data_IF_199726505239
#
_entry.id   IF_199726505239
#
_cell.length_a   1.000
_cell.length_b   1.000
_cell.length_c   1.000
_cell.angle_alpha   90.00
_cell.angle_beta   90.00
_cell.angle_gamma   90.00
#
_symmetry.space_group_name_H-M   'P 1'
#
loop_
_entity.id
_entity.type
_entity.pdbx_description
1 polymer ?
#
# COMPACT_ATOMS: atom_id res chain seq x y z
N UNK A 1 24.21 0.76 -23.55
CA UNK A 1 23.50 1.78 -22.34
C UNK A 1 23.02 1.44 -21.23
N UNK A 2 23.64 2.37 -20.17
CA UNK A 2 22.79 1.90 -18.97
C UNK A 2 21.50 1.21 -18.80
N UNK A 3 20.73 0.57 -18.60
CA UNK A 3 19.62 0.58 -18.37
C UNK A 3 19.47 1.18 -16.42
N UNK A 4 18.41 2.30 -16.38
CA UNK A 4 17.75 2.90 -15.62
C UNK A 4 16.86 1.92 -14.43
N UNK A 5 17.25 1.95 -13.04
CA UNK A 5 17.00 0.96 -12.36
C UNK A 5 15.94 1.71 -11.33
N UNK A 6 14.74 1.08 -11.30
CA UNK A 6 14.01 2.20 -10.26
C UNK A 6 14.49 1.61 -8.93
N UNK A 7 15.35 2.65 -7.69
CA UNK A 7 15.48 2.51 -6.86
C UNK A 7 13.95 2.34 -5.66
N UNK A 8 14.36 1.18 -4.97
CA UNK A 8 13.50 0.66 -3.89
C UNK A 8 13.31 1.77 -2.61
N UNK A 9 12.81 1.59 -2.08
CA UNK A 9 11.93 2.86 -0.88
C UNK A 9 13.49 2.78 0.28
N UNK A 10 13.91 1.92 0.57
CA UNK A 10 14.85 1.95 1.69
C UNK A 10 16.56 2.21 0.70
N UNK A 11 16.21 2.39 -0.37
CA UNK A 11 17.69 2.63 -0.76
C UNK A 11 18.16 4.09 -1.55
N UNK A 12 16.71 4.96 -0.97
CA UNK A 12 16.65 6.80 -1.15
C UNK A 12 16.85 7.37 0.19
N UNK A 13 17.24 8.20 0.99
CA UNK A 13 16.99 8.81 2.23
C UNK A 13 17.18 10.30 1.49
N UNK A 14 15.78 10.87 2.05
CA UNK A 14 16.12 12.12 2.20
C UNK A 14 16.59 12.94 3.11
N UNK A 15 17.13 13.84 2.83
CA UNK A 15 18.03 14.75 3.41
C UNK A 15 17.94 16.28 2.98
N UNK A 16 18.60 17.07 4.10
CA UNK A 16 18.34 18.56 4.20
C UNK A 16 17.16 19.16 3.94
N UNK A 17 16.40 19.84 3.24
CA UNK A 17 15.28 20.41 2.79
C UNK A 17 13.86 19.75 2.32
N UNK A 18 14.18 18.81 1.67
CA UNK A 18 13.71 17.33 1.50
C UNK A 18 12.97 16.82 2.09
N UNK A 19 13.87 16.61 4.03
CA UNK A 19 13.77 15.91 4.82
C UNK A 19 12.40 16.91 5.71
N UNK A 20 13.03 18.01 5.51
CA UNK A 20 12.53 19.27 6.51
C UNK A 20 10.44 19.53 6.04
N UNK A 21 10.54 19.16 4.34
CA UNK A 21 9.36 19.43 3.66
C UNK A 21 8.29 18.02 4.07
N UNK A 22 9.46 16.91 4.32
CA UNK A 22 8.76 15.77 5.17
C UNK A 22 8.23 15.68 6.45
N UNK A 23 8.89 16.54 7.42
CA UNK A 23 8.38 16.72 8.37
C UNK A 23 7.33 17.73 9.03
N UNK A 24 7.38 18.74 7.93
CA UNK A 24 6.06 19.56 7.84
C UNK A 24 5.02 19.01 7.57
N UNK A 25 4.91 17.81 6.17
CA UNK A 25 3.40 17.15 5.82
C UNK A 25 3.23 16.07 6.92
N UNK A 26 4.06 15.62 7.84
CA UNK A 26 3.87 14.58 9.01
C UNK A 26 3.13 15.36 10.43
N UNK A 27 3.56 16.47 10.53
CA UNK A 27 3.01 17.45 10.93
C UNK A 27 1.92 18.22 10.67
N UNK A 28 1.50 18.21 9.52
CA UNK A 28 0.44 19.42 8.78
C UNK A 28 -0.52 18.10 8.51
N UNK A 29 -1.30 18.46 7.93
CA UNK A 29 -2.59 17.91 6.90
C UNK A 29 -2.45 16.55 6.80
N UNK A 30 -1.21 15.96 6.06
CA UNK A 30 -0.95 14.79 5.87
C UNK A 30 -0.74 14.04 6.81
N UNK A 31 0.10 13.91 7.86
CA UNK A 31 0.35 13.37 8.90
C UNK A 31 -1.21 13.10 10.13
N UNK A 32 -2.34 14.22 10.02
CA UNK A 32 -3.64 14.24 10.89
C UNK A 32 -4.78 13.81 10.25
N UNK A 33 -4.70 13.30 8.41
CA UNK A 33 -5.53 13.49 7.88
C UNK A 33 -6.82 12.66 8.10
N UNK A 34 -6.69 11.62 8.62
CA UNK A 34 -7.32 10.24 9.66
C UNK A 34 -7.38 10.39 10.61
N UNK A 35 -7.14 11.45 11.35
CA UNK A 35 -7.87 12.43 12.88
C UNK A 35 -9.15 13.25 12.32
N UNK A 36 -9.57 13.65 10.69
CA UNK A 36 -10.07 14.80 10.50
C UNK A 36 -10.71 14.58 9.59
N UNK A 37 -11.03 13.20 8.64
CA UNK A 37 -11.48 12.82 7.72
C UNK A 37 -12.24 11.51 7.75
N UNK A 38 -13.81 11.41 7.94
CA UNK A 38 -14.43 10.43 8.14
C UNK A 38 -14.23 9.45 7.23
N UNK A 39 -13.66 9.62 6.10
CA UNK A 39 -12.99 8.74 5.26
C UNK A 39 -12.15 7.40 5.53
N UNK A 40 -11.09 8.16 6.38
CA UNK A 40 -10.21 7.85 6.87
C UNK A 40 -10.07 7.20 8.59
N UNK A 41 -11.31 7.81 9.25
CA UNK A 41 -11.47 7.29 10.45
C UNK A 41 -11.97 5.93 10.84
N UNK A 42 -12.49 5.75 11.77
CA UNK A 42 -13.28 4.66 12.37
C UNK A 42 -14.12 3.96 11.56
N UNK A 43 -15.44 4.97 10.99
CA UNK A 43 -16.07 4.43 9.94
C UNK A 43 -15.65 4.30 8.47
N UNK A 44 -14.46 4.12 8.46
CA UNK A 44 -13.64 3.70 6.84
C UNK A 44 -13.95 2.12 6.67
N UNK A 45 -14.87 1.94 4.90
CA UNK A 45 -14.93 0.70 4.68
C UNK A 45 -13.21 -0.02 4.66
N UNK A 46 -12.37 0.67 4.72
CA UNK A 46 -11.37 -0.10 4.57
C UNK A 46 -10.29 -0.26 5.95
N UNK A 47 -11.42 0.00 6.99
CA UNK A 47 -11.64 -0.58 8.28
C UNK A 47 -12.62 -1.49 9.11
N UNK A 48 -13.51 -1.89 7.88
CA UNK A 48 -14.44 -2.50 8.20
C UNK A 48 -15.58 -1.93 8.62
N UNK A 49 -15.58 -0.37 8.13
CA UNK A 49 -17.10 0.24 8.42
C UNK A 49 -17.78 0.20 7.24
N UNK A 50 -18.85 1.00 7.63
CA UNK A 50 -19.69 1.60 6.53
C UNK A 50 -19.81 3.10 5.36
N UNK A 51 -18.33 3.58 5.86
CA UNK A 51 -18.10 4.79 5.04
C UNK A 51 -17.45 4.81 3.70
N UNK A 52 -16.81 5.72 3.33
CA UNK A 52 -15.88 5.18 2.20
C UNK A 52 -15.29 4.19 2.00
N UNK A 53 -15.56 3.41 0.88
CA UNK A 53 -14.81 2.50 0.75
C UNK A 53 -14.32 2.22 -0.68
N UNK A 54 -13.67 3.17 -1.42
CA UNK A 54 -13.24 3.38 -2.63
C UNK A 54 -11.71 3.40 -2.41
N UNK A 55 -11.15 4.50 -3.07
CA UNK A 55 -9.86 5.08 -3.16
C UNK A 55 -9.28 5.93 -2.22
N UNK A 56 -9.47 6.23 -1.41
CA UNK A 56 -9.10 7.36 -0.34
C UNK A 56 -8.61 6.84 0.36
N UNK A 57 -8.84 5.62 0.72
CA UNK A 57 -7.82 5.40 2.02
C UNK A 57 -6.56 4.62 1.28
N UNK A 58 -6.94 3.85 0.40
CA UNK A 58 -5.44 3.08 -0.52
C UNK A 58 -4.49 4.60 -1.06
N UNK A 59 -5.19 5.46 -1.59
CA UNK A 59 -4.46 6.62 -1.46
C UNK A 59 -3.57 7.36 -0.57
N UNK A 60 -4.33 7.62 0.90
CA UNK A 60 -3.62 7.94 2.33
C UNK A 60 -2.66 6.82 2.30
N UNK A 61 -2.75 5.55 2.11
CA UNK A 61 -1.59 4.63 2.67
C UNK A 61 0.00 4.66 1.65
N UNK A 62 -0.64 4.95 0.55
CA UNK A 62 0.19 5.47 -0.51
C UNK A 62 1.48 6.05 -0.42
N UNK A 63 0.90 7.40 0.23
CA UNK A 63 1.32 8.96 0.89
C UNK A 63 2.14 8.67 2.31
N UNK A 64 1.06 7.89 3.42
CA UNK A 64 1.60 7.93 4.85
C UNK A 64 2.98 6.60 5.08
N UNK A 65 2.85 5.39 3.93
CA UNK A 65 3.64 4.76 4.52
C UNK A 65 5.08 4.77 4.23
N UNK A 66 5.27 5.70 3.41
CA UNK A 66 7.22 6.29 2.93
C UNK A 66 7.08 6.91 4.22
N UNK A 67 6.28 7.71 4.02
CA UNK A 67 6.47 9.56 4.77
C UNK A 67 6.65 9.14 6.62
N UNK A 68 6.35 7.80 7.06
CA UNK A 68 6.36 6.70 8.21
C UNK A 68 7.61 6.77 8.08
N UNK A 69 8.27 5.85 7.12
CA UNK A 69 9.47 5.38 7.09
C UNK A 69 10.89 6.28 6.81
N UNK A 70 10.66 7.34 5.96
CA UNK A 70 11.69 7.95 5.94
C UNK A 70 11.66 9.21 7.52
N UNK A 71 10.87 9.39 8.00
CA UNK A 71 10.69 10.23 9.01
C UNK A 71 11.23 9.26 10.75
N UNK A 72 11.02 8.07 9.97
CA UNK A 72 11.10 6.84 11.41
C UNK A 72 9.68 7.30 12.27
N UNK A 73 8.54 7.80 12.14
CA UNK A 73 7.53 8.14 12.91
C UNK A 73 6.83 6.38 13.18
N UNK A 74 6.83 6.53 14.25
CA UNK A 74 6.28 5.64 15.24
C UNK A 74 4.26 5.38 14.57
N UNK A 75 3.98 6.79 15.26
CA UNK A 75 3.03 7.01 14.98
C UNK A 75 2.07 6.93 13.63
N UNK A 76 2.73 7.34 13.10
CA UNK A 76 1.97 7.39 11.26
C UNK A 76 2.36 6.11 10.99
N UNK A 77 3.23 5.31 11.25
CA UNK A 77 3.40 3.63 11.04
C UNK A 77 1.99 2.82 11.55
N UNK A 78 1.93 3.19 13.24
CA UNK A 78 0.56 2.39 13.15
C UNK A 78 -0.98 2.97 12.97
N UNK A 79 -1.04 3.96 12.54
CA UNK A 79 -1.66 4.04 11.84
C UNK A 79 -2.05 3.69 10.15
N UNK A 80 -0.92 3.82 9.02
CA UNK A 80 -0.76 2.82 8.08
C UNK A 80 -1.22 1.34 8.47
N UNK A 81 -0.90 0.82 9.62
CA UNK A 81 -0.92 -0.67 10.10
C UNK A 81 -1.47 -0.97 10.18
N UNK A 82 -3.08 -0.28 10.88
CA UNK A 82 -4.28 -0.60 10.90
C UNK A 82 -5.49 -0.85 9.65
N UNK A 83 -4.68 -0.21 8.43
CA UNK A 83 -5.07 -0.15 7.47
C UNK A 83 -4.66 -1.72 6.62
N UNK A 84 -3.53 -1.64 6.62
CA UNK A 84 -2.75 -3.15 6.09
C UNK A 84 -3.40 -4.18 6.74
N UNK A 85 -3.50 -4.28 8.18
CA UNK A 85 -3.95 -5.83 8.94
C UNK A 85 -5.54 -6.08 8.86
N UNK A 86 -6.02 -4.75 8.63
CA UNK A 86 -7.41 -4.89 8.05
C UNK A 86 -7.85 -5.42 6.75
N UNK A 87 -7.20 -4.88 5.89
CA UNK A 87 -6.72 -5.27 4.28
C UNK A 87 -6.11 -6.48 4.49
N UNK A 88 -5.27 -7.09 4.87
CA UNK A 88 -4.88 -8.65 4.98
C UNK A 88 -5.75 -9.60 5.66
N UNK A 89 -6.55 -9.17 6.74
CA UNK A 89 -7.95 -10.04 6.82
C UNK A 89 -9.02 -10.45 6.30
N UNK A 90 -9.04 -9.27 5.60
CA UNK A 90 -10.99 -8.87 5.33
C UNK A 90 -10.41 -9.85 3.53
N UNK A 91 -9.47 -10.48 3.11
CA UNK A 91 -9.31 -11.58 2.49
C UNK A 91 -9.99 -12.75 2.21
N UNK A 92 -10.56 -13.20 1.32
CA UNK A 92 -11.49 -13.62 1.09
C UNK A 92 -10.99 -15.28 0.60
N UNK A 93 -11.26 -16.47 0.19
CA UNK A 93 -11.41 -17.49 -0.27
C UNK A 93 -10.99 -17.71 -1.77
N UNK A 94 -11.11 -16.48 -2.59
CA UNK A 94 -11.23 -16.42 -3.57
C UNK A 94 -9.75 -15.25 -3.82
N UNK A 95 -9.46 -15.24 -3.10
CA UNK A 95 -8.23 -14.00 -2.93
C UNK A 95 -8.57 -12.18 -2.74
N UNK A 96 -9.76 -12.14 -2.90
CA UNK A 96 -10.40 -10.93 -2.99
C UNK A 96 -10.46 -10.20 -1.19
N UNK A 97 -9.58 -8.78 -1.40
CA UNK A 97 -9.69 -8.23 -0.55
C UNK A 97 -10.53 -6.82 -0.51
N UNK A 98 -10.33 -6.23 0.69
CA UNK A 98 -10.66 -5.09 0.84
C UNK A 98 -12.23 -5.11 1.09
N UNK A 99 -13.22 -3.74 0.83
CA UNK A 99 -14.75 -3.55 1.23
C UNK A 99 -15.48 -4.52 -0.30
N UNK A 100 -16.29 -4.84 0.82
CA UNK A 100 -17.16 -5.86 0.47
C UNK A 100 -18.23 -4.92 -0.76
N UNK A 101 -18.46 -4.15 -0.58
CA UNK A 101 -19.55 -2.86 -1.14
C UNK A 101 -18.91 -2.51 -2.42
N UNK A 102 -17.73 -2.63 -2.70
CA UNK A 102 -16.72 -2.22 -3.74
C UNK A 102 -16.16 -3.57 -4.39
N UNK A 103 -16.60 -4.97 -4.08
CA UNK A 103 -16.02 -6.54 -4.39
C UNK A 103 -15.83 -6.42 -6.12
N UNK A 104 -16.48 -5.60 -7.29
CA UNK A 104 -16.02 -5.51 -8.48
C UNK A 104 -15.27 -4.30 -9.01
N UNK A 105 -14.61 -3.25 -7.70
CA UNK A 105 -13.81 -2.24 -8.21
C UNK A 105 -12.59 -2.77 -8.15
N UNK A 106 -11.60 -2.80 -9.24
CA UNK A 106 -10.15 -2.85 -9.22
C UNK A 106 -9.12 -1.63 -8.94
N UNK A 107 -9.95 -0.61 -8.99
CA UNK A 107 -8.92 0.43 -8.88
C UNK A 107 -8.52 1.06 -7.93
N UNK A 108 -9.68 0.78 -6.37
CA UNK A 108 -9.25 1.07 -5.01
C UNK A 108 -8.00 0.11 -4.69
N UNK A 109 -8.88 -1.29 -5.20
CA UNK A 109 -7.42 -2.49 -4.69
C UNK A 109 -6.07 -2.96 -5.65
N UNK A 110 -6.08 -2.04 -6.89
CA UNK A 110 -4.81 -1.87 -7.23
C UNK A 110 -4.21 -0.56 -6.56
N UNK A 111 -4.76 0.58 -6.49
CA UNK A 111 -3.93 1.56 -5.74
C UNK A 111 -3.28 0.98 -4.17
N UNK A 112 -4.63 0.09 -3.01
CA UNK A 112 -3.94 -0.40 -2.20
C UNK A 112 -2.78 -1.58 -2.39
N UNK A 113 -2.90 -2.23 -3.56
CA UNK A 113 -1.59 -3.03 -3.66
C UNK A 113 -0.68 -2.38 -4.27
N UNK A 114 -0.13 -1.44 -4.41
CA UNK A 114 0.54 -0.72 -4.74
C UNK A 114 1.56 -0.11 -3.22
N UNK A 115 0.35 0.45 -2.22
CA UNK A 115 0.64 0.58 -0.83
C UNK A 115 0.54 -0.44 -0.11
N UNK A 116 0.11 -2.32 -0.60
CA UNK A 116 1.35 -3.28 0.51
C UNK A 116 2.25 -3.75 -0.46
N UNK A 117 2.60 -3.18 -1.80
CA UNK A 117 4.01 -3.30 -2.29
C UNK A 117 5.50 -2.29 -1.46
N UNK A 118 4.97 -1.00 -1.14
CA UNK A 118 5.75 -0.32 -0.27
C UNK A 118 5.80 -0.29 0.84
N UNK A 119 4.75 -1.16 1.12
CA UNK A 119 5.05 -1.75 3.05
C UNK A 119 5.96 -3.08 3.57
N UNK A 120 5.78 -3.73 2.15
CA UNK A 120 6.41 -5.10 1.82
C UNK A 120 8.16 -4.38 1.54
N UNK A 121 8.50 -3.72 0.82
CA UNK A 121 9.47 -3.40 0.83
C UNK A 121 10.33 -3.05 1.47
N UNK A 122 9.77 -2.09 2.91
CA UNK A 122 10.13 -1.58 4.57
C UNK A 122 10.10 -2.68 5.18
N UNK A 123 8.99 -3.69 5.39
CA UNK A 123 8.59 -4.72 6.37
C UNK A 123 9.45 -5.75 6.01
N UNK A 124 9.94 -6.41 4.71
CA UNK A 124 10.28 -8.04 4.33
C UNK A 124 8.81 -9.15 4.49
N UNK A 125 7.66 -8.94 5.51
CA UNK A 125 6.68 -9.88 5.92
C UNK A 125 5.92 -10.56 4.81
N UNK A 126 6.10 -11.25 4.66
CA UNK A 126 5.97 -12.44 3.56
C UNK A 126 4.48 -12.96 3.39
N UNK A 127 3.56 -12.55 4.48
CA UNK A 127 2.25 -12.39 4.78
C UNK A 127 1.24 -11.53 3.15
N UNK A 128 2.23 -10.11 3.15
CA UNK A 128 2.08 -9.90 2.14
C UNK A 128 2.01 -10.19 0.45
N UNK A 129 2.75 -10.59 0.26
CA UNK A 129 2.98 -11.05 -0.92
C UNK A 129 1.97 -11.92 -1.03
N UNK A 130 1.58 -12.92 -0.19
CA UNK A 130 0.35 -13.81 -0.14
C UNK A 130 -0.67 -13.28 -0.93
N UNK A 131 -1.15 -12.28 -0.45
CA UNK A 131 -2.55 -11.17 -0.64
C UNK A 131 -2.24 -10.82 -1.92
N UNK A 132 -1.02 -10.55 -2.32
CA UNK A 132 -1.01 -9.91 -3.66
C UNK A 132 -1.02 -10.95 -4.91
N UNK A 133 -0.68 -12.24 -4.43
CA UNK A 133 -0.56 -13.39 -5.64
C UNK A 133 -2.24 -13.64 -6.06
N UNK A 134 -2.69 -13.86 -5.27
CA UNK A 134 -4.36 -14.09 -5.75
C UNK A 134 -5.39 -13.37 -6.60
N UNK A 135 -4.51 -12.13 -6.17
CA UNK A 135 -5.33 -10.91 -7.25
C UNK A 135 -5.21 -11.43 -8.73
N UNK A 136 -3.57 -11.21 -8.76
CA UNK A 136 -2.79 -11.48 -10.25
C UNK A 136 -3.35 -12.93 -11.04
N UNK A 137 -4.08 -13.80 -10.23
CA UNK A 137 -4.37 -15.22 -10.86
C UNK A 137 -6.15 -14.58 -11.03
N UNK A 138 -7.23 -14.36 -11.09
CA UNK A 138 -8.16 -14.17 -11.20
C UNK A 138 -8.96 -13.15 -12.12
N UNK A 139 -8.08 -11.98 -12.26
CA UNK A 139 -8.51 -10.75 -12.79
C UNK A 139 -7.55 -11.24 -14.51
N UNK A 140 -8.21 -11.07 -15.65
CA UNK A 140 -7.94 -10.94 -16.81
C UNK A 140 -6.61 -10.13 -17.16
N UNK A 141 -6.09 -9.53 -16.40
CA UNK A 141 -5.15 -8.46 -16.63
C UNK A 141 -3.67 -9.71 -16.21
N UNK A 142 -3.08 -9.91 -17.25
CA UNK A 142 -1.92 -10.34 -17.16
C UNK A 142 -0.90 -10.02 -16.21
N UNK A 143 -0.72 -9.59 -15.54
CA UNK A 143 0.60 -9.30 -14.39
C UNK A 143 1.65 -10.20 -13.90
N UNK A 144 2.17 -10.54 -15.18
CA UNK A 144 2.75 -11.73 -15.71
C UNK A 144 4.09 -12.11 -14.26
N UNK A 145 3.51 -12.46 -13.49
CA UNK A 145 4.27 -13.39 -12.23
C UNK A 145 5.75 -14.11 -13.36
N UNK A 146 7.61 -13.84 -13.52
CA UNK A 146 8.10 -14.15 -14.39
C UNK A 146 8.58 -15.04 -13.93
N UNK A 147 8.71 -16.39 -13.91
CA UNK A 147 9.83 -17.23 -12.97
C UNK A 147 10.98 -16.89 -13.37
N UNK A 148 12.42 -16.92 -13.03
CA UNK A 148 13.74 -16.49 -13.19
C UNK A 148 14.13 -17.81 -12.76
N UNK A 149 14.68 -19.04 -13.10
CA UNK A 149 15.73 -19.69 -12.68
C UNK A 149 15.44 -20.69 -11.58
N UNK A 150 14.41 -20.83 -11.35
CA UNK A 150 13.98 -21.93 -10.31
C UNK A 150 13.72 -21.55 -9.15
N UNK A 151 13.83 -20.39 -8.77
CA UNK A 151 13.74 -19.69 -7.72
C UNK A 151 12.11 -18.37 -7.54
N UNK A 152 11.32 -18.38 -7.11
CA UNK A 152 10.45 -18.00 -7.06
C UNK A 152 10.97 -16.42 -6.54
N UNK A 153 11.07 -15.59 -7.51
CA UNK A 153 11.48 -13.86 -6.95
C UNK A 153 10.20 -13.33 -7.81
N UNK A 154 9.05 -12.90 -7.16
CA UNK A 154 8.23 -11.75 -7.22
C UNK A 154 8.77 -10.56 -7.89
N UNK A 155 8.48 -10.03 -9.27
CA UNK A 155 8.64 -9.23 -10.32
C UNK A 155 7.46 -8.66 -10.51
N UNK A 156 7.11 -7.51 -10.00
CA UNK A 156 5.85 -6.73 -11.03
C UNK A 156 6.36 -6.34 -12.52
N UNK A 157 5.87 -6.52 -13.59
CA UNK A 157 5.87 -5.58 -14.10
C UNK A 157 4.27 -5.39 -15.19
N UNK A 158 4.98 -3.73 -15.32
CA UNK A 158 3.47 -3.06 -15.99
C UNK A 158 4.09 -3.23 -17.23
N UNK A 159 3.16 -3.88 -18.55
CA UNK A 159 3.10 -3.46 -19.58
C UNK A 159 2.10 -2.64 -19.67
N UNK A 160 2.70 -1.63 -20.47
CA UNK A 160 1.39 -0.43 -21.38
C UNK A 160 0.71 -1.50 -22.06
#
# INVERSE_FOLDING_TARGET
>A
MKKMQMMGIREVMPLGWLKEQLKIQAGGLSGKLHDMWDSLGSYSGWLGGTGENWERAPYFLDGIIPLSWYLDDEKLRKTAEKFIDWTLQSQDEEGNFGPRASKEDWWSRMVMLKALIQYYEITEKPEILCTGIFIINESSFQIGLWKAGGKQEPRIFWSR
#
